data_IF_298914014866
#
_entry.id   IF_298914014866
#
_cell.length_a   1.000
_cell.length_b   1.000
_cell.length_c   1.000
_cell.angle_alpha   90.00
_cell.angle_beta   90.00
_cell.angle_gamma   90.00
#
_symmetry.space_group_name_H-M   'P 1'
#
loop_
_entity.id
_entity.type
_entity.pdbx_description
1 polymer ?
#
# COMPACT_ATOMS: atom_id res chain seq x y z
N UNK A 1 -13.99 -6.14 -18.72
CA UNK A 1 -12.62 -6.25 -19.90
C UNK A 1 -11.48 -6.85 -19.21
N UNK A 2 -10.74 -7.62 -19.71
CA UNK A 2 -9.23 -8.65 -19.50
C UNK A 2 -8.33 -7.14 -19.39
N UNK A 3 -7.51 -7.77 -18.51
CA UNK A 3 -6.42 -6.31 -19.01
C UNK A 3 -5.32 -7.21 -19.59
N UNK A 4 -4.55 -7.02 -20.77
CA UNK A 4 -3.50 -7.76 -21.51
C UNK A 4 -2.28 -7.53 -21.09
N UNK A 5 -2.07 -6.24 -19.73
CA UNK A 5 -0.95 -6.16 -19.53
C UNK A 5 -0.51 -7.11 -18.03
N UNK A 6 0.28 -7.06 -17.64
CA UNK A 6 1.18 -7.66 -16.28
C UNK A 6 1.41 -6.93 -15.95
N UNK A 7 1.04 -6.09 -13.91
CA UNK A 7 1.51 -5.59 -13.35
C UNK A 7 2.40 -6.17 -12.39
N UNK A 8 3.59 -5.94 -12.17
CA UNK A 8 4.69 -6.25 -11.19
C UNK A 8 5.49 -5.27 -10.71
N UNK A 9 6.00 -6.00 -9.10
CA UNK A 9 6.33 -5.24 -8.03
C UNK A 9 7.76 -5.82 -8.16
N UNK A 10 8.70 -4.65 -8.03
CA UNK A 10 10.20 -5.26 -8.17
C UNK A 10 10.80 -5.13 -6.68
N UNK A 11 11.01 -6.02 -5.94
CA UNK A 11 11.55 -5.95 -4.94
C UNK A 11 13.05 -5.97 -4.93
N UNK A 12 13.55 -4.96 -4.67
CA UNK A 12 15.56 -5.16 -4.71
C UNK A 12 16.01 -4.63 -3.35
N UNK A 13 17.16 -5.23 -2.95
CA UNK A 13 17.82 -5.25 -1.53
C UNK A 13 18.52 -3.96 -1.87
N UNK A 14 19.09 -2.93 -0.66
CA UNK A 14 19.66 -1.91 -0.50
C UNK A 14 19.69 -1.03 -1.91
N UNK A 15 18.41 -0.47 -2.23
CA UNK A 15 18.02 0.98 -2.64
C UNK A 15 17.66 1.98 -1.89
N UNK A 16 17.22 3.05 -2.08
CA UNK A 16 16.94 4.28 -1.18
C UNK A 16 15.41 4.46 -1.31
N UNK A 17 14.55 2.92 -2.15
CA UNK A 17 13.39 3.02 -1.63
C UNK A 17 12.79 2.92 0.02
N UNK A 18 11.96 3.51 0.18
CA UNK A 18 10.87 3.58 1.41
C UNK A 18 9.85 2.52 1.45
N UNK A 19 9.91 1.44 2.10
CA UNK A 19 9.43 0.34 1.52
C UNK A 19 7.69 0.91 3.02
N UNK A 20 6.58 0.90 2.81
CA UNK A 20 5.73 1.17 3.56
C UNK A 20 5.09 -0.24 3.75
N UNK A 21 4.64 -1.09 4.96
CA UNK A 21 4.47 -1.72 5.48
C UNK A 21 2.96 -1.87 5.97
N UNK A 22 1.91 -1.57 5.70
CA UNK A 22 0.81 -1.12 6.11
C UNK A 22 -0.03 -1.93 6.75
N UNK A 23 -0.20 -2.52 8.12
CA UNK A 23 -1.20 -3.73 8.47
C UNK A 23 -2.75 -2.93 9.52
N UNK A 24 -3.50 -3.14 8.58
CA UNK A 24 -5.04 -3.12 8.99
C UNK A 24 -5.50 -3.99 9.27
N UNK A 25 -6.14 -3.80 10.94
CA UNK A 25 -6.90 -5.00 11.24
C UNK A 25 -8.30 -3.84 11.39
N UNK A 26 -8.98 -5.26 10.73
CA UNK A 26 -10.42 -5.20 10.25
C UNK A 26 -11.46 -6.14 10.90
N UNK A 27 -13.19 -5.83 10.97
CA UNK A 27 -13.98 -6.66 11.04
C UNK A 27 -14.24 -7.79 9.60
N UNK A 28 -14.26 -8.82 10.33
CA UNK A 28 -14.33 -9.77 8.37
C UNK A 28 -15.49 -9.32 7.29
N UNK A 29 -17.08 -8.60 7.99
CA UNK A 29 -17.71 -8.20 7.43
C UNK A 29 -17.42 -6.97 6.51
N UNK A 30 -16.19 -6.42 6.88
CA UNK A 30 -15.77 -5.01 6.18
C UNK A 30 -14.66 -5.63 5.46
N UNK A 31 -13.80 -6.71 5.54
CA UNK A 31 -13.00 -6.79 4.93
C UNK A 31 -12.74 -6.47 3.38
N UNK A 32 -13.77 -6.72 2.58
CA UNK A 32 -13.71 -6.28 0.95
C UNK A 32 -13.80 -4.87 1.06
N UNK A 33 -14.19 -4.41 1.53
CA UNK A 33 -15.11 -2.90 1.43
C UNK A 33 -14.02 -2.40 1.98
N UNK A 34 -12.72 -2.72 2.96
CA UNK A 34 -11.57 -2.02 2.99
C UNK A 34 -11.06 -2.09 2.20
N UNK A 35 -10.58 -3.05 1.09
CA UNK A 35 -9.78 -3.47 0.56
C UNK A 35 -10.25 -2.46 -1.40
N UNK A 36 -11.79 -2.15 -1.13
CA UNK A 36 -12.10 -1.75 -2.14
C UNK A 36 -11.72 -0.01 -1.58
N UNK A 37 -11.91 0.28 -0.52
CA UNK A 37 -11.28 1.57 -0.43
C UNK A 37 -9.96 1.77 -0.19
N UNK A 38 -9.16 0.83 -0.31
CA UNK A 38 -7.67 1.12 -0.41
C UNK A 38 -7.16 1.23 -1.77
N UNK A 39 -7.97 0.30 -2.60
CA UNK A 39 -7.87 0.19 -4.40
C UNK A 39 -8.22 1.87 -4.95
N UNK A 40 -9.26 2.41 -4.47
CA UNK A 40 -10.15 3.51 -4.69
C UNK A 40 -8.71 4.58 -4.75
N UNK A 41 -8.13 4.73 -3.29
CA UNK A 41 -7.10 5.50 -2.85
C UNK A 41 -5.94 5.44 -3.76
N UNK A 42 -5.52 4.31 -4.05
CA UNK A 42 -4.64 4.31 -4.66
C UNK A 42 -4.33 5.05 -6.34
N UNK A 43 -5.75 4.26 -6.82
CA UNK A 43 -5.91 4.44 -8.14
C UNK A 43 -6.24 6.02 -8.14
N UNK A 44 -6.83 6.84 -7.79
CA UNK A 44 -7.63 8.16 -7.62
C UNK A 44 -6.79 8.98 -7.03
N UNK A 45 -5.55 8.80 -6.02
CA UNK A 45 -4.72 9.67 -5.23
C UNK A 45 -3.29 8.97 -5.03
N UNK A 46 -3.20 7.72 -4.96
CA UNK A 46 -1.93 8.05 -4.06
C UNK A 46 -1.39 7.75 -5.03
N UNK A 47 -1.25 7.25 -6.37
CA UNK A 47 -0.45 6.81 -7.92
C UNK A 47 0.27 8.09 -8.45
N UNK A 48 -1.01 9.05 -7.93
CA UNK A 48 -0.56 10.28 -8.98
C UNK A 48 0.53 11.44 -7.97
N UNK A 49 0.83 10.74 -6.72
CA UNK A 49 1.48 11.56 -6.04
C UNK A 49 3.24 11.63 -6.05
N UNK A 50 4.05 12.36 -6.28
CA UNK A 50 5.33 12.28 -6.55
C UNK A 50 5.74 11.26 -5.44
N UNK A 51 7.19 10.60 -6.10
CA UNK A 51 7.81 9.51 -5.56
C UNK A 51 6.64 8.08 -5.26
N UNK A 52 5.19 7.93 -5.48
CA UNK A 52 4.92 6.82 -5.65
C UNK A 52 5.54 5.46 -6.72
N UNK A 53 5.89 4.63 -6.19
CA UNK A 53 6.39 3.29 -7.19
C UNK A 53 5.27 2.00 -7.44
N UNK A 54 4.79 1.80 -6.25
CA UNK A 54 4.06 1.05 -6.28
C UNK A 54 3.19 0.89 -4.99
N UNK A 55 1.83 -0.01 -5.22
CA UNK A 55 0.91 -0.57 -4.07
C UNK A 55 0.57 -1.94 -4.17
N UNK A 56 0.22 -2.40 -3.11
CA UNK A 56 0.24 -4.07 -3.30
C UNK A 56 -0.98 -4.76 -2.29
N UNK A 57 -2.07 -4.15 -2.43
CA UNK A 57 -3.12 -4.71 -1.27
C UNK A 57 -3.43 -6.06 -1.05
N UNK A 58 -3.25 -6.78 -0.03
CA UNK A 58 -3.27 -7.98 0.24
C UNK A 58 -4.37 -8.07 1.29
N UNK A 59 -4.95 -9.07 1.38
CA UNK A 59 -6.00 -9.38 2.14
C UNK A 59 -5.79 -10.92 3.20
N UNK A 60 -5.87 -11.19 4.37
CA UNK A 60 -5.62 -12.03 4.94
C UNK A 60 -6.86 -13.17 4.64
N UNK A 61 -6.08 -14.39 4.54
CA UNK A 61 -7.61 -15.70 4.38
C UNK A 61 -8.21 -15.75 5.47
N UNK A 62 -7.56 -15.26 6.72
CA UNK A 62 -8.78 -15.19 7.68
C UNK A 62 -9.71 -14.05 7.91
N UNK A 63 -9.51 -13.50 7.01
CA UNK A 63 -10.64 -12.43 6.89
C UNK A 63 -10.21 -11.12 7.45
N UNK A 64 -9.64 -11.10 8.44
CA UNK A 64 -9.24 -10.06 9.89
C UNK A 64 -8.20 -8.88 9.21
N UNK A 65 -7.32 -9.28 8.16
CA UNK A 65 -6.41 -8.42 7.85
C UNK A 65 -6.49 -7.64 6.77
N UNK A 66 -5.88 -6.49 6.04
CA UNK A 66 -5.32 -6.11 5.01
C UNK A 66 -3.99 -5.65 4.93
N UNK A 67 -3.03 -5.64 3.94
CA UNK A 67 -1.96 -5.45 4.81
C UNK A 67 -1.73 -4.53 2.66
N UNK A 68 -1.41 -3.20 3.39
CA UNK A 68 -0.45 -2.55 1.86
C UNK A 68 1.23 -2.34 2.16
N UNK A 69 1.53 -3.34 0.83
CA UNK A 69 2.44 -2.85 0.75
C UNK A 69 3.22 -2.38 -0.39
N UNK A 70 3.37 -1.00 0.03
CA UNK A 70 3.57 -0.40 -1.16
C UNK A 70 5.01 0.79 -0.80
N UNK A 71 5.68 1.23 -2.43
CA UNK A 71 6.95 1.42 -2.56
C UNK A 71 6.59 3.07 -2.78
N UNK A 72 7.82 3.58 -2.07
CA UNK A 72 7.72 5.33 -2.32
C UNK A 72 9.68 5.32 -2.99
N UNK A 73 9.65 6.40 -3.58
CA UNK A 73 11.42 6.78 -3.64
C UNK A 73 11.57 7.29 -2.47
N UNK A 74 11.41 8.00 -1.57
CA UNK A 74 11.74 8.30 -0.30
C UNK A 74 10.78 8.34 0.74
N UNK A 75 11.61 8.31 1.70
CA UNK A 75 10.63 8.95 3.13
C UNK A 75 9.85 9.89 2.90
N UNK A 76 10.22 11.06 2.73
CA UNK A 76 10.09 12.23 2.45
C UNK A 76 8.95 12.78 1.37
N UNK A 77 8.81 11.45 0.42
CA UNK A 77 7.65 11.28 -0.58
C UNK A 77 6.39 10.91 -0.04
N UNK A 78 6.77 10.14 1.06
CA UNK A 78 5.56 9.01 1.51
C UNK A 78 5.07 10.52 2.76
N UNK A 79 5.88 11.32 3.49
CA UNK A 79 5.56 12.38 4.39
C UNK A 79 4.75 13.20 3.62
N UNK A 80 5.42 13.69 2.44
CA UNK A 80 4.28 14.49 1.48
C UNK A 80 3.19 14.08 1.32
N UNK A 81 3.30 12.80 0.99
CA UNK A 81 1.19 12.74 0.87
C UNK A 81 0.35 12.82 1.76
N UNK A 82 1.22 12.00 3.09
CA UNK A 82 0.57 12.05 4.00
C UNK A 82 -0.53 13.59 4.08
N UNK A 83 0.48 14.76 3.92
CA UNK A 83 -0.12 16.01 4.01
C UNK A 83 -1.10 16.67 2.90
N UNK A 84 -1.52 15.60 1.86
CA UNK A 84 -2.15 16.22 0.64
C UNK A 84 -3.44 15.50 1.65
N UNK A 85 -4.58 17.34 1.19
CA UNK A 85 -6.14 16.86 1.52
C UNK A 85 -6.77 15.69 1.07
N UNK A 86 -6.72 15.25 -0.07
CA UNK A 86 -6.73 14.50 -0.87
C UNK A 86 -6.81 13.33 -0.64
N UNK A 87 -5.97 12.99 0.06
CA UNK A 87 -4.73 11.57 0.43
C UNK A 87 -5.72 11.35 2.13
N UNK A 88 -5.78 12.59 2.72
CA UNK A 88 -6.09 12.55 4.03
C UNK A 88 -7.58 12.12 4.10
N UNK A 89 -8.67 12.46 3.06
CA UNK A 89 -9.94 11.78 2.87
C UNK A 89 -10.36 10.42 2.90
N UNK A 90 -9.22 9.83 1.73
CA UNK A 90 -9.40 8.73 1.71
C UNK A 90 -8.78 7.60 2.73
N UNK A 91 -7.76 8.34 3.36
CA UNK A 91 -7.07 7.50 4.85
C UNK A 91 -8.00 7.61 5.80
N UNK A 92 -9.09 8.53 5.56
CA UNK A 92 -9.99 8.53 7.14
C UNK A 92 -11.29 8.12 6.45
N UNK A 93 -11.54 7.68 5.30
CA UNK A 93 -12.47 6.29 5.06
C UNK A 93 -12.10 5.11 5.54
N UNK A 94 -10.76 4.96 5.34
CA UNK A 94 -10.47 3.43 5.91
C UNK A 94 -10.30 3.81 7.60
N UNK A 95 -9.95 4.69 7.87
CA UNK A 95 -9.56 4.35 9.48
C UNK A 95 -11.12 4.06 9.81
N UNK A 96 -12.42 4.48 9.45
CA UNK A 96 -13.75 4.97 10.31
C UNK A 96 -14.30 3.29 10.27
N UNK A 97 -13.10 2.52 9.56
CA UNK A 97 -13.78 0.61 10.14
C UNK A 97 -12.43 -0.27 9.93
N UNK A 98 -11.51 0.49 10.17
CA UNK A 98 -10.20 -0.39 10.29
C UNK A 98 -9.31 0.25 11.01
N UNK A 99 -8.80 -0.23 12.15
CA UNK A 99 -7.20 -0.02 12.90
C UNK A 99 -6.04 -0.15 12.03
N UNK A 100 -5.04 1.22 11.36
CA UNK A 100 -3.93 0.77 11.28
C UNK A 100 -2.11 1.00 11.84
N UNK A 101 -1.74 0.11 11.33
CA UNK A 101 -0.57 -0.38 11.93
C UNK A 101 0.74 -0.04 10.85
N UNK A 102 1.16 1.19 10.28
CA UNK A 102 2.35 1.32 9.21
C UNK A 102 3.38 1.22 9.97
N UNK A 103 4.38 1.35 8.86
CA UNK A 103 5.76 1.54 9.27
C UNK A 103 6.92 1.79 8.00
N UNK A 104 7.66 2.63 7.99
CA UNK A 104 8.81 2.37 6.31
C UNK A 104 9.90 1.14 6.93
N UNK A 105 10.25 0.52 5.74
CA UNK A 105 10.82 -0.52 6.28
C UNK A 105 12.17 -0.11 4.99
N UNK A 106 13.07 -0.42 5.10
CA UNK A 106 14.07 -0.99 4.21
C UNK A 106 14.57 -2.23 3.84
N UNK A 107 14.70 -2.71 2.50
CA UNK A 107 14.69 -4.06 2.10
C UNK A 107 16.13 -4.58 2.48
N UNK A 108 16.28 -5.47 3.27
CA UNK A 108 18.37 -5.97 3.64
C UNK A 108 18.47 -7.06 2.88
N UNK A 109 17.32 -8.02 2.43
CA UNK A 109 17.84 -8.98 1.65
C UNK A 109 17.10 -9.93 0.49
N UNK A 110 17.41 -10.10 -0.42
CA UNK A 110 16.25 -10.70 -1.55
C UNK A 110 16.86 -11.95 -2.19
N UNK A 111 16.33 -13.13 -1.53
CA UNK A 111 16.76 -14.23 -2.43
C UNK A 111 15.69 -14.80 -3.34
N UNK A 112 16.01 -15.24 -4.37
CA UNK A 112 15.02 -15.38 -5.39
C UNK A 112 15.46 -16.77 -6.35
N UNK A 113 14.66 -17.42 -6.60
CA UNK A 113 14.88 -18.55 -6.93
C UNK A 113 14.55 -18.61 -8.42
N UNK A 114 14.68 -17.72 -9.36
CA UNK A 114 14.49 -17.57 -10.66
C UNK A 114 15.75 -17.33 -10.95
N UNK A 115 16.28 -17.73 -11.88
CA UNK A 115 17.79 -17.58 -12.57
C UNK A 115 17.82 -17.35 -14.07
#
# INVERSE_FOLDING_TARGET
MTSTYTSNTSIQQDNKIATLINVFTVEPKNQQHLVDLLIEATEKVMSQQEGFISANIHKSLDGTRVVNYAQWKSGEDFEKMLKNPRAIIHMNAALSIAKADGSLYKVVFVDNLAK
#
